data_IF_575825569980
#
_entry.id   IF_575825569980
#
_cell.length_a   1.000
_cell.length_b   1.000
_cell.length_c   1.000
_cell.angle_alpha   90.00
_cell.angle_beta   90.00
_cell.angle_gamma   90.00
#
_symmetry.space_group_name_H-M   'P 1'
#
loop_
_entity.id
_entity.type
_entity.pdbx_description
1 polymer ?
#
# COMPACT_ATOMS: atom_id res chain seq x y z
N UNK A 1 -28.96 -36.26 28.03
CA UNK A 1 -30.44 -36.37 28.25
C UNK A 1 -31.18 -35.76 27.00
N UNK A 2 -31.81 -36.17 25.96
CA UNK A 2 -32.73 -35.53 24.60
C UNK A 2 -31.71 -35.29 23.79
N UNK A 3 -31.72 -36.37 23.13
CA UNK A 3 -32.10 -36.08 21.35
C UNK A 3 -33.21 -35.72 20.39
N UNK A 4 -32.98 -35.27 19.57
CA UNK A 4 -34.16 -35.16 19.09
C UNK A 4 -33.24 -34.72 17.22
N UNK A 5 -33.32 -35.50 17.21
CA UNK A 5 -33.41 -36.37 15.68
C UNK A 5 -34.98 -36.06 14.83
N UNK A 6 -34.49 -35.52 13.91
CA UNK A 6 -35.67 -35.62 12.67
C UNK A 6 -35.40 -35.35 11.35
N UNK A 7 -35.37 -36.94 11.26
CA UNK A 7 -35.76 -37.66 9.76
C UNK A 7 -37.57 -37.38 8.71
N UNK A 8 -37.00 -37.30 7.71
CA UNK A 8 -38.49 -38.03 7.12
C UNK A 8 -38.73 -36.87 5.76
N UNK A 9 -38.59 -36.69 4.71
CA UNK A 9 -38.49 -37.81 3.54
C UNK A 9 -39.19 -37.48 2.21
N UNK A 10 -38.12 -37.04 0.95
CA UNK A 10 -38.60 -38.24 -0.05
C UNK A 10 -39.87 -37.57 -0.73
N UNK A 11 -40.05 -37.55 -1.84
CA UNK A 11 -40.60 -37.69 -2.88
C UNK A 11 -40.39 -36.97 -4.06
N UNK A 12 -39.88 -37.36 -5.15
CA UNK A 12 -40.60 -38.29 -6.34
C UNK A 12 -40.59 -37.13 -7.34
N UNK A 13 -40.28 -37.32 -8.81
CA UNK A 13 -40.33 -37.63 -9.99
C UNK A 13 -41.63 -36.47 -10.59
N UNK A 14 -41.13 -35.83 -11.61
CA UNK A 14 -42.28 -36.19 -13.23
C UNK A 14 -41.16 -35.90 -14.13
N UNK A 15 -41.30 -36.73 -14.78
CA UNK A 15 -40.37 -36.48 -16.64
C UNK A 15 -41.71 -36.30 -17.30
N UNK A 16 -41.41 -35.53 -18.05
CA UNK A 16 -41.81 -34.74 -19.36
C UNK A 16 -41.17 -34.79 -20.42
N UNK A 17 -41.14 -35.72 -21.47
CA UNK A 17 -40.49 -36.23 -22.85
C UNK A 17 -41.28 -34.75 -23.87
N UNK A 18 -40.61 -34.32 -24.79
CA UNK A 18 -40.98 -32.92 -25.73
C UNK A 18 -40.19 -32.97 -26.29
N UNK A 19 -40.25 -33.70 -28.05
CA UNK A 19 -39.58 -34.27 -28.88
C UNK A 19 -39.55 -32.91 -29.77
N UNK A 20 -38.43 -32.92 -30.94
CA UNK A 20 -38.62 -32.44 -32.13
C UNK A 20 -38.54 -31.20 -32.48
N UNK A 21 -37.97 -30.00 -33.45
CA UNK A 21 -37.75 -30.50 -34.79
C UNK A 21 -36.50 -29.51 -35.28
N UNK A 22 -35.32 -30.87 -35.41
CA UNK A 22 -34.87 -30.70 -36.91
C UNK A 22 -34.34 -29.07 -38.48
N UNK A 23 -32.77 -29.18 -38.24
CA UNK A 23 -32.63 -28.78 -39.14
C UNK A 23 -32.08 -27.50 -39.87
N UNK A 24 -30.69 -26.85 -39.69
CA UNK A 24 -29.95 -27.14 -41.14
C UNK A 24 -29.00 -26.67 -40.67
N UNK A 25 -27.57 -27.66 -41.43
CA UNK A 25 -26.36 -27.22 -41.89
C UNK A 25 -26.28 -26.48 -42.07
N UNK A 26 -25.45 -25.74 -42.11
CA UNK A 26 -23.73 -25.50 -43.15
C UNK A 26 -23.12 -25.06 -42.37
N UNK A 27 -21.63 -25.87 -42.07
CA UNK A 27 -20.69 -25.25 -42.35
C UNK A 27 -20.28 -24.63 -43.52
N UNK A 28 -19.11 -23.99 -43.93
CA UNK A 28 -17.60 -23.93 -43.37
C UNK A 28 -17.05 -22.53 -42.98
N UNK A 29 -16.25 -22.89 -42.18
CA UNK A 29 -14.80 -22.13 -42.49
C UNK A 29 -14.34 -21.54 -41.17
N UNK A 30 -13.14 -22.01 -40.61
CA UNK A 30 -11.99 -21.91 -39.92
C UNK A 30 -11.57 -20.49 -40.53
N UNK A 31 -11.84 -19.55 -39.21
CA UNK A 31 -10.36 -18.30 -39.05
C UNK A 31 -10.29 -18.74 -37.55
N UNK A 32 -9.75 -19.49 -36.93
CA UNK A 32 -9.19 -18.81 -36.06
C UNK A 32 -7.86 -17.62 -36.36
N UNK A 33 -8.34 -16.74 -35.11
CA UNK A 33 -7.77 -15.83 -34.81
C UNK A 33 -7.78 -15.55 -33.55
N UNK A 34 -7.05 -16.42 -33.01
CA UNK A 34 -6.91 -15.89 -31.40
C UNK A 34 -5.80 -14.60 -31.23
N UNK A 35 -6.35 -13.74 -31.02
CA UNK A 35 -5.90 -12.40 -30.94
C UNK A 35 -5.91 -11.85 -29.51
N UNK A 36 -5.24 -12.77 -28.76
CA UNK A 36 -4.65 -11.94 -27.62
C UNK A 36 -4.12 -10.96 -27.27
N UNK A 37 -4.90 -9.74 -27.27
CA UNK A 37 -4.28 -8.76 -26.81
C UNK A 37 -2.42 -8.65 -26.15
N UNK A 38 -1.83 -8.84 -26.52
CA UNK A 38 -0.42 -8.57 -26.38
C UNK A 38 -0.32 -7.35 -25.23
N UNK A 39 -0.74 -7.44 -23.82
CA UNK A 39 -0.11 -6.31 -22.88
C UNK A 39 1.11 -5.95 -23.28
N UNK A 40 0.87 -4.99 -24.02
CA UNK A 40 2.36 -3.73 -24.57
C UNK A 40 2.56 -4.14 -22.33
N UNK A 41 3.98 -3.69 -22.14
CA UNK A 41 4.77 -3.80 -20.69
C UNK A 41 4.73 -2.44 -20.31
N UNK A 42 3.54 -1.82 -19.60
CA UNK A 42 3.48 -0.39 -19.48
C UNK A 42 4.54 -0.15 -18.65
N UNK A 43 5.54 0.60 -19.40
CA UNK A 43 6.70 1.23 -19.00
C UNK A 43 6.22 1.94 -17.51
N UNK A 44 6.10 1.04 -16.07
CA UNK A 44 5.91 2.22 -14.92
C UNK A 44 7.21 2.76 -15.08
N UNK A 45 7.04 4.37 -15.91
CA UNK A 45 8.31 5.42 -15.51
C UNK A 45 8.98 5.79 -13.41
N UNK A 46 10.19 5.10 -13.57
CA UNK A 46 10.42 4.93 -12.17
C UNK A 46 10.40 6.24 -11.88
N UNK A 47 9.58 5.83 -10.95
CA UNK A 47 9.30 7.82 -9.69
C UNK A 47 10.95 8.56 -9.10
N UNK A 48 11.59 8.92 -9.83
CA UNK A 48 12.89 9.48 -8.75
C UNK A 48 12.80 10.68 -7.46
N UNK A 49 13.40 10.70 -6.62
CA UNK A 49 13.51 11.35 -5.41
C UNK A 49 14.15 12.52 -5.45
N UNK A 50 14.06 13.51 -5.43
CA UNK A 50 14.95 14.83 -5.73
C UNK A 50 14.69 15.69 -4.38
N UNK A 51 15.73 15.89 -3.34
CA UNK A 51 16.15 16.51 -2.34
C UNK A 51 16.83 17.94 -3.08
N UNK A 52 15.95 18.87 -3.24
CA UNK A 52 16.30 20.64 -3.82
C UNK A 52 17.57 20.89 -2.72
N UNK A 53 18.63 21.65 -3.08
CA UNK A 53 19.30 22.14 -2.57
C UNK A 53 18.86 22.70 -1.14
N UNK A 54 18.10 23.83 -1.23
CA UNK A 54 17.47 25.04 -0.35
C UNK A 54 16.38 24.01 0.44
N UNK A 55 16.69 22.96 0.24
CA UNK A 55 16.35 21.83 1.44
C UNK A 55 17.22 21.03 2.09
N UNK A 56 18.02 20.79 1.19
CA UNK A 56 18.74 19.90 1.52
C UNK A 56 19.58 20.09 2.77
N UNK A 57 20.03 19.47 3.93
CA UNK A 57 20.31 19.84 5.08
C UNK A 57 19.88 20.88 6.37
N UNK A 58 18.65 21.40 5.69
CA UNK A 58 17.90 22.18 6.45
C UNK A 58 16.93 21.27 7.17
N UNK A 59 17.00 19.90 7.30
CA UNK A 59 15.90 19.50 8.52
C UNK A 59 16.83 18.57 9.35
N UNK A 60 16.43 18.34 10.74
CA UNK A 60 17.30 17.48 11.47
C UNK A 60 16.67 16.51 11.37
N UNK A 61 15.62 16.70 11.76
CA UNK A 61 14.73 15.12 12.34
C UNK A 61 13.37 15.32 12.16
N UNK A 62 12.73 13.83 12.63
CA UNK A 62 11.23 14.09 11.95
C UNK A 62 10.71 13.27 13.61
N UNK A 63 9.23 13.46 13.79
CA UNK A 63 8.59 12.46 15.01
C UNK A 63 7.66 11.44 13.82
N UNK A 64 7.70 10.55 14.29
CA UNK A 64 6.93 9.32 13.59
C UNK A 64 5.67 9.27 15.37
N UNK A 65 4.99 8.49 14.90
CA UNK A 65 3.90 7.67 15.25
C UNK A 65 4.15 6.36 14.80
N UNK A 66 3.66 5.57 15.99
CA UNK A 66 4.35 4.27 15.76
C UNK A 66 2.38 3.67 16.46
N UNK A 67 1.37 3.42 15.65
CA UNK A 67 0.21 2.87 16.42
C UNK A 67 0.36 0.94 16.34
N UNK A 68 0.12 0.66 17.83
CA UNK A 68 0.50 -0.90 17.49
C UNK A 68 -1.23 -0.96 17.72
N UNK A 69 -1.54 -2.04 16.48
CA UNK A 69 -3.10 -1.99 16.71
C UNK A 69 -3.88 -3.27 17.36
N UNK A 70 -2.93 -3.87 17.68
CA UNK A 70 -3.43 -5.33 18.69
C UNK A 70 -3.60 -4.63 20.04
N UNK A 71 -2.46 -3.82 20.52
CA UNK A 71 -1.99 -3.45 21.60
C UNK A 71 -3.19 -1.97 22.14
N UNK A 72 -3.59 -1.27 20.95
CA UNK A 72 -4.11 -0.27 20.71
C UNK A 72 -3.57 0.47 21.77
N UNK A 73 -2.43 0.80 21.06
CA UNK A 73 -1.64 1.92 22.27
C UNK A 73 -0.60 2.61 20.89
N UNK A 74 -0.55 3.73 21.31
CA UNK A 74 0.27 4.67 20.31
C UNK A 74 1.84 5.33 21.15
N UNK A 75 2.71 5.13 20.36
CA UNK A 75 4.12 5.51 20.78
C UNK A 75 4.55 6.40 19.63
N UNK A 76 5.79 6.99 19.83
CA UNK A 76 6.40 7.77 19.25
C UNK A 76 7.77 7.86 19.27
N UNK A 77 8.68 7.76 17.96
CA UNK A 77 9.88 8.29 18.11
C UNK A 77 10.45 9.28 16.90
N UNK A 78 11.71 10.02 17.61
CA UNK A 78 12.55 10.86 16.57
C UNK A 78 13.54 10.43 15.94
N UNK A 79 13.36 10.42 14.75
CA UNK A 79 14.28 10.12 13.95
C UNK A 79 15.50 10.78 13.03
N UNK A 80 16.99 11.07 13.32
CA UNK A 80 17.61 12.30 12.35
C UNK A 80 17.10 11.84 10.93
N UNK A 81 17.20 12.26 9.47
CA UNK A 81 16.98 12.76 8.30
C UNK A 81 18.05 11.88 7.87
N UNK A 82 17.94 10.75 7.56
CA UNK A 82 19.46 10.11 6.92
C UNK A 82 19.38 8.94 7.73
N UNK A 83 19.10 8.60 9.12
CA UNK A 83 19.37 7.24 9.68
C UNK A 83 18.42 6.50 10.18
N UNK A 84 19.06 5.41 10.90
CA UNK A 84 18.23 3.93 10.95
C UNK A 84 18.13 4.49 12.46
N UNK A 85 16.86 3.74 12.87
CA UNK A 85 16.74 3.16 14.67
C UNK A 85 15.79 2.05 14.62
N UNK A 86 15.99 1.23 15.60
CA UNK A 86 15.53 0.39 16.51
C UNK A 86 14.38 0.89 17.00
N UNK A 87 13.13 0.70 17.32
CA UNK A 87 12.41 0.99 17.70
C UNK A 87 12.41 0.03 18.73
N UNK A 88 11.95 0.33 20.04
CA UNK A 88 12.40 -0.12 21.94
C UNK A 88 11.19 -0.56 21.65
N UNK A 89 11.42 -2.06 22.45
CA UNK A 89 10.29 -2.99 22.49
C UNK A 89 9.52 -3.85 21.38
N UNK A 90 9.69 -3.81 20.28
CA UNK A 90 9.74 -3.83 19.25
C UNK A 90 10.84 -4.89 18.14
N UNK A 91 10.77 -5.54 17.24
CA UNK A 91 11.37 -5.82 16.11
C UNK A 91 11.54 -4.50 14.99
N UNK A 92 10.83 -3.55 15.17
CA UNK A 92 11.06 -2.93 14.07
C UNK A 92 12.37 -2.13 14.06
N UNK A 93 12.88 -1.74 12.78
CA UNK A 93 13.75 -0.96 11.97
C UNK A 93 13.21 0.43 11.56
N UNK A 94 13.20 1.02 11.61
CA UNK A 94 13.13 2.77 10.99
C UNK A 94 13.76 3.21 10.15
N UNK A 95 14.30 3.42 9.06
CA UNK A 95 15.51 4.47 7.92
C UNK A 95 14.50 5.53 7.24
N UNK A 96 14.59 6.49 8.11
CA UNK A 96 14.54 7.93 7.37
C UNK A 96 15.55 8.14 6.19
N UNK A 97 14.79 8.29 4.72
CA UNK A 97 15.70 7.96 3.69
C UNK A 97 15.26 9.78 3.65
N UNK A 98 14.43 10.49 3.11
CA UNK A 98 14.37 11.98 3.10
C UNK A 98 13.21 12.82 3.46
N UNK A 99 13.38 13.96 3.79
CA UNK A 99 12.43 14.72 4.33
C UNK A 99 11.91 15.83 3.52
N UNK A 100 10.75 16.07 3.22
CA UNK A 100 10.22 17.02 1.73
C UNK A 100 9.15 17.97 2.16
N UNK A 101 9.67 19.33 3.00
CA UNK A 101 8.54 19.99 3.45
C UNK A 101 7.37 21.02 2.80
N UNK A 102 7.43 20.06 1.11
CA UNK A 102 6.45 20.95 0.33
C UNK A 102 6.86 20.08 -0.41
N UNK A 103 5.74 18.62 -0.36
CA UNK A 103 6.42 17.71 -1.20
C UNK A 103 5.26 18.18 -2.60
N UNK A 104 6.13 17.82 -3.85
CA UNK A 104 5.36 17.58 -5.23
C UNK A 104 5.70 16.42 -5.94
N UNK A 105 5.15 16.06 -6.95
CA UNK A 105 5.51 15.68 -8.07
C UNK A 105 5.48 16.55 -9.19
N UNK A 106 6.79 16.87 -9.88
CA UNK A 106 6.72 17.24 -11.22
C UNK A 106 7.25 15.88 -12.18
N UNK A 107 6.36 15.99 -13.14
CA UNK A 107 6.29 14.95 -13.81
C UNK A 107 6.20 13.53 -13.15
N UNK A 108 7.78 12.87 -12.99
CA UNK A 108 8.06 11.33 -12.49
C UNK A 108 8.87 12.21 -11.45
N UNK A 109 9.28 13.01 -11.04
CA UNK A 109 10.31 13.68 -9.90
C UNK A 109 9.34 14.02 -8.53
N UNK A 110 9.71 13.37 -7.31
CA UNK A 110 9.23 13.46 -6.10
C UNK A 110 10.10 14.49 -5.66
N UNK A 111 9.79 15.71 -5.23
CA UNK A 111 10.12 16.53 -5.06
C UNK A 111 9.81 17.80 -4.19
N UNK A 112 10.49 19.44 -3.70
CA UNK A 112 9.83 20.06 -2.51
C UNK A 112 9.77 21.02 -3.89
N UNK A 113 8.91 22.54 -3.61
CA UNK A 113 9.09 23.52 -4.18
C UNK A 113 9.32 24.65 -3.36
N UNK A 114 9.51 24.60 -2.23
CA UNK A 114 9.75 25.56 -1.30
C UNK A 114 10.56 24.56 0.00
N UNK A 115 11.10 25.05 0.97
CA UNK A 115 11.81 24.75 2.07
C UNK A 115 11.10 25.43 3.10
N UNK A 116 9.50 25.72 3.13
CA UNK A 116 8.78 26.06 4.00
C UNK A 116 7.44 25.06 4.25
N UNK A 117 7.48 24.58 5.06
CA UNK A 117 6.22 23.41 5.16
C UNK A 117 5.12 23.88 4.63
N UNK A 118 4.73 23.19 3.90
CA UNK A 118 3.00 23.25 3.46
C UNK A 118 2.74 21.59 3.19
N UNK A 119 2.78 20.86 2.70
CA UNK A 119 2.62 19.84 2.43
C UNK A 119 3.96 18.81 3.14
N UNK A 120 4.22 18.37 4.55
CA UNK A 120 5.39 17.97 4.65
C UNK A 120 5.01 16.56 4.68
N UNK A 121 6.33 15.82 3.87
CA UNK A 121 6.47 14.30 3.80
C UNK A 121 8.14 13.60 3.97
N UNK A 122 8.01 12.59 4.77
CA UNK A 122 9.05 11.81 4.79
C UNK A 122 9.17 10.71 3.82
N UNK A 123 9.95 10.10 3.30
CA UNK A 123 10.27 8.55 3.06
C UNK A 123 11.00 8.06 4.20
N UNK A 124 10.46 6.87 3.96
CA UNK A 124 11.25 5.77 5.14
C UNK A 124 10.86 4.45 4.22
N UNK A 125 11.67 3.85 5.11
CA UNK A 125 11.44 2.43 4.69
C UNK A 125 11.64 1.76 6.22
N UNK A 126 10.53 0.81 6.85
CA UNK A 126 10.56 0.25 8.13
C UNK A 126 10.77 -1.34 7.76
N UNK A 127 11.60 -2.14 8.69
CA UNK A 127 11.70 -3.71 8.86
C UNK A 127 11.34 -3.76 9.57
N UNK A 128 11.13 -5.79 9.59
CA UNK A 128 10.40 -5.91 11.05
C UNK A 128 11.19 -7.38 11.02
N UNK A 129 11.87 -8.05 11.80
CA UNK A 129 12.97 -8.72 11.91
C UNK A 129 13.73 -8.95 10.29
N UNK A 130 13.85 -8.12 9.59
CA UNK A 130 15.30 -7.36 8.27
C UNK A 130 14.20 -7.70 7.51
N UNK A 131 12.62 -7.93 7.46
CA UNK A 131 11.78 -8.05 6.23
C UNK A 131 11.19 -6.80 6.22
N UNK A 132 11.06 -6.31 4.72
CA UNK A 132 10.48 -4.88 4.84
C UNK A 132 8.85 -5.16 4.56
N UNK A 133 8.65 -4.26 5.76
CA UNK A 133 7.06 -4.03 6.06
C UNK A 133 6.54 -2.69 5.29
N UNK A 134 7.59 -1.70 4.99
CA UNK A 134 6.88 -0.70 4.82
C UNK A 134 7.87 0.24 3.80
N UNK A 135 7.90 0.98 2.72
CA UNK A 135 8.72 1.54 1.67
C UNK A 135 7.66 2.83 1.37
N UNK A 136 7.99 3.44 1.39
CA UNK A 136 7.03 5.10 1.00
C UNK A 136 6.91 6.11 1.50
N UNK A 137 6.50 6.95 1.17
CA UNK A 137 5.86 8.04 1.80
C UNK A 137 4.91 8.47 3.16
N UNK A 138 5.29 8.90 3.95
CA UNK A 138 4.08 9.63 5.19
C UNK A 138 3.80 10.83 5.37
N UNK A 139 2.95 11.53 5.38
CA UNK A 139 2.58 12.53 5.18
C UNK A 139 1.92 12.93 6.58
N UNK A 140 2.15 14.75 6.91
CA UNK A 140 1.15 14.82 7.61
C UNK A 140 -0.21 15.21 7.45
N UNK A 141 -0.04 15.77 6.50
CA UNK A 141 -1.67 16.46 6.56
C UNK A 141 -2.61 15.41 5.41
N UNK A 142 -2.38 14.09 5.25
CA UNK A 142 -3.01 13.02 4.59
C UNK A 142 -2.40 12.14 5.34
N UNK A 143 -2.69 11.93 6.44
CA UNK A 143 -1.85 10.02 7.46
C UNK A 143 -2.60 8.89 6.99
N UNK A 144 -3.39 9.01 6.10
CA UNK A 144 -4.15 7.71 5.44
C UNK A 144 -3.61 7.54 4.34
N UNK A 145 -2.74 8.49 3.07
CA UNK A 145 -2.84 8.31 1.97
C UNK A 145 -1.99 7.32 1.04
N UNK A 146 -1.19 7.52 2.60
CA UNK A 146 -0.19 5.75 1.99
C UNK A 146 0.12 5.11 3.58
N UNK A 147 -1.02 4.81 4.21
CA UNK A 147 -0.68 4.13 5.33
C UNK A 147 -0.27 2.85 4.89
N UNK A 148 0.57 2.43 5.70
CA UNK A 148 1.06 0.48 5.88
C UNK A 148 0.18 0.29 5.93
N UNK A 149 0.08 -1.28 5.32
CA UNK A 149 -1.23 -1.99 5.26
C UNK A 149 -0.19 -3.47 6.25
N UNK A 150 -0.12 -3.04 7.02
CA UNK A 150 1.17 -3.69 8.15
C UNK A 150 -0.21 -4.17 9.23
N UNK A 151 -0.61 -5.54 9.34
CA UNK A 151 -1.58 -6.15 9.80
C UNK A 151 -1.55 -5.72 11.46
N UNK A 152 -0.46 -5.07 12.18
CA UNK A 152 -0.24 -4.86 13.68
C UNK A 152 0.17 -3.80 13.77
N UNK A 153 1.30 -2.87 12.80
CA UNK A 153 1.75 -1.45 13.41
C UNK A 153 1.22 -0.41 12.19
N UNK A 154 0.47 0.49 12.71
CA UNK A 154 0.43 1.94 11.61
C UNK A 154 1.20 2.84 11.94
N UNK A 155 1.93 3.65 10.77
CA UNK A 155 2.65 4.85 11.16
C UNK A 155 1.93 6.14 10.51
N UNK A 156 3.13 7.10 11.22
CA UNK A 156 2.53 8.15 10.58
C UNK A 156 3.46 9.79 11.46
N UNK A 157 3.40 10.27 9.77
CA UNK A 157 4.49 11.71 10.29
C UNK A 157 3.94 12.42 10.95
N UNK A 158 4.37 13.07 12.43
CA UNK A 158 3.76 14.08 13.12
C UNK A 158 4.08 15.01 13.54
N UNK A 159 5.45 15.23 13.10
CA UNK A 159 6.19 16.51 13.53
C UNK A 159 7.81 16.69 12.98
N UNK A 160 8.76 17.63 12.98
CA UNK A 160 9.39 17.77 12.19
C UNK A 160 10.46 18.71 12.54
N UNK A 161 11.96 18.71 12.86
CA UNK A 161 12.73 19.67 13.48
C UNK A 161 13.85 20.24 12.35
N UNK A 162 13.85 21.52 12.48
CA UNK A 162 14.95 22.60 11.73
C UNK A 162 16.33 21.86 12.09
N UNK A 163 16.98 22.04 10.68
CA UNK A 163 18.56 22.20 11.93
C UNK A 163 18.91 23.41 12.15
N UNK A 164 19.51 23.43 13.24
CA UNK A 164 20.14 24.76 13.11
C UNK A 164 21.51 25.21 12.45
#
# INVERSE_FOLDING_TARGET
MVRKLFLVTSTAVILTTGLLSSCKKEDPKKTQQDATPAKDPVMRKQTEVLVPDNVKGKWKSVKLSIMDKEQNKEGYVTIEVGKTMKVNGTNLVIKVESFLPHFIMDGTTLTSSTNTPKNPAVLVHITENGQDVFKGWLFTLYPNTHASQHARYGFGLIDYTPAK
#
